data_IF_971442668443
#
_entry.id   IF_971442668443
#
_cell.length_a   1.000
_cell.length_b   1.000
_cell.length_c   1.000
_cell.angle_alpha   90.00
_cell.angle_beta   90.00
_cell.angle_gamma   90.00
#
_symmetry.space_group_name_H-M   'P 1'
#
loop_
_entity.id
_entity.type
_entity.pdbx_description
1 polymer ?
#
# COMPACT_ATOMS: atom_id res chain seq x y z
N UNK A 1 34.61 -26.80 -0.98
CA UNK A 1 33.23 -26.75 -0.28
C UNK A 1 31.71 -27.79 -1.25
N UNK A 2 31.57 -27.92 0.28
CA UNK A 2 30.58 -29.66 -0.29
C UNK A 2 29.10 -29.18 -0.86
N UNK A 3 28.76 -30.16 -1.76
CA UNK A 3 27.53 -29.40 -2.72
C UNK A 3 26.39 -29.45 -1.29
N UNK A 4 26.32 -30.21 -0.50
CA UNK A 4 24.92 -29.83 0.84
C UNK A 4 25.06 -28.01 1.19
N UNK A 5 26.04 -27.22 1.53
CA UNK A 5 26.02 -26.16 1.65
C UNK A 5 25.98 -24.83 0.49
N UNK A 6 26.04 -25.67 -0.60
CA UNK A 6 25.23 -25.00 -2.03
C UNK A 6 23.70 -24.72 -1.71
N UNK A 7 23.26 -25.98 -1.46
CA UNK A 7 21.72 -26.35 -1.41
C UNK A 7 21.26 -25.81 -0.31
N UNK A 8 22.30 -25.41 0.50
CA UNK A 8 21.47 -24.39 2.29
C UNK A 8 21.38 -22.93 1.76
N UNK A 9 22.24 -22.36 1.20
CA UNK A 9 22.32 -20.98 0.48
C UNK A 9 21.51 -20.78 -0.45
N UNK A 10 21.12 -21.99 -1.77
CA UNK A 10 20.01 -21.49 -2.31
C UNK A 10 18.41 -21.78 -1.43
N UNK A 11 18.26 -22.29 -0.54
CA UNK A 11 17.19 -22.36 0.31
C UNK A 11 16.94 -21.33 0.65
N UNK A 12 17.63 -20.82 1.34
CA UNK A 12 17.57 -19.49 2.57
C UNK A 12 17.22 -18.52 1.20
N UNK A 13 17.61 -18.28 -0.05
CA UNK A 13 17.84 -17.46 -1.07
C UNK A 13 16.23 -18.01 -1.67
N UNK A 14 15.51 -19.15 -1.46
CA UNK A 14 14.47 -19.32 -1.89
C UNK A 14 13.02 -18.75 -0.71
N UNK A 15 13.55 -18.91 0.39
CA UNK A 15 12.65 -18.44 1.60
C UNK A 15 13.21 -16.60 1.72
N UNK A 16 13.99 -16.44 0.87
CA UNK A 16 14.18 -14.79 1.26
C UNK A 16 13.34 -14.16 -0.41
N UNK A 17 12.47 -15.12 -1.14
CA UNK A 17 12.10 -15.13 -2.73
C UNK A 17 12.82 -14.27 -3.94
N UNK A 18 14.18 -14.44 -3.72
CA UNK A 18 15.07 -13.87 -4.29
C UNK A 18 15.14 -15.25 -5.57
N UNK A 19 14.42 -16.40 -5.76
CA UNK A 19 14.75 -17.42 -6.26
C UNK A 19 13.47 -18.26 -6.63
N UNK A 20 12.91 -18.58 -8.12
CA UNK A 20 11.83 -19.45 -8.26
C UNK A 20 12.27 -20.61 -8.98
N UNK A 21 11.90 -21.70 -8.94
CA UNK A 21 12.48 -23.01 -9.51
C UNK A 21 11.08 -23.11 -10.49
N UNK A 22 11.36 -23.48 -11.37
CA UNK A 22 10.06 -24.26 -12.19
C UNK A 22 11.26 -25.95 -12.67
N UNK A 23 10.57 -26.68 -12.61
CA UNK A 23 10.77 -28.25 -12.54
C UNK A 23 11.12 -28.16 -13.99
N UNK A 24 12.37 -28.25 -14.54
CA UNK A 24 12.87 -28.57 -16.18
C UNK A 24 13.51 -27.42 -16.93
N UNK A 25 13.79 -26.13 -16.78
CA UNK A 25 14.04 -24.86 -16.96
C UNK A 25 15.38 -23.88 -17.07
N UNK A 26 15.90 -24.37 -15.71
CA UNK A 26 16.48 -23.39 -14.92
C UNK A 26 16.46 -22.23 -13.95
N UNK A 27 17.26 -22.01 -13.18
CA UNK A 27 17.14 -20.96 -12.47
C UNK A 27 16.84 -19.81 -12.81
N UNK A 28 16.00 -19.05 -12.86
CA UNK A 28 15.67 -17.34 -13.31
C UNK A 28 15.96 -16.77 -11.77
N UNK A 29 16.10 -15.73 -11.97
CA UNK A 29 16.23 -15.06 -10.74
C UNK A 29 14.91 -13.66 -11.05
N UNK A 30 14.11 -14.39 -10.45
CA UNK A 30 12.92 -13.37 -10.37
C UNK A 30 13.09 -12.47 -9.47
N UNK A 31 13.08 -11.24 -9.17
CA UNK A 31 13.66 -10.09 -8.64
C UNK A 31 12.18 -9.63 -7.56
N UNK A 32 12.25 -10.56 -6.18
CA UNK A 32 11.31 -10.47 -4.81
C UNK A 32 10.30 -9.31 -4.96
N UNK A 33 8.86 -9.49 -4.86
CA UNK A 33 7.91 -8.28 -5.28
C UNK A 33 7.53 -7.86 -4.05
N UNK A 34 7.12 -6.31 -4.01
CA UNK A 34 7.58 -5.47 -2.33
C UNK A 34 6.40 -6.26 -1.96
N UNK A 35 5.94 -6.70 -0.47
CA UNK A 35 5.33 -7.10 0.28
C UNK A 35 4.19 -5.95 0.55
N UNK A 36 3.11 -5.94 0.74
CA UNK A 36 2.06 -4.84 1.14
C UNK A 36 1.20 -5.66 2.48
N UNK A 37 1.64 -5.10 3.52
CA UNK A 37 1.19 -5.57 5.01
C UNK A 37 -0.25 -4.85 5.33
N UNK A 38 -1.37 -5.87 5.23
CA UNK A 38 -2.96 -4.98 5.49
C UNK A 38 -3.32 -5.03 7.14
N UNK A 39 -1.88 -5.62 8.24
CA UNK A 39 -2.22 -5.32 9.50
C UNK A 39 -1.23 -4.41 10.37
N UNK A 40 -1.10 -3.41 9.16
CA UNK A 40 -0.34 -1.85 9.95
C UNK A 40 -1.29 -0.93 9.68
N UNK A 41 -1.06 -0.01 10.37
CA UNK A 41 -1.94 1.56 10.54
C UNK A 41 -0.78 2.03 9.33
N UNK A 42 0.29 1.62 9.13
CA UNK A 42 1.54 2.94 8.44
C UNK A 42 1.18 2.95 7.08
N UNK A 43 1.59 4.08 6.23
CA UNK A 43 1.35 3.87 4.71
C UNK A 43 1.99 3.05 3.91
N UNK A 44 2.08 2.64 2.94
CA UNK A 44 2.34 2.52 2.13
C UNK A 44 3.74 2.07 1.62
N UNK A 45 3.92 3.34 1.31
CA UNK A 45 5.57 3.51 1.45
C UNK A 45 6.47 3.38 2.78
N UNK A 46 5.61 3.63 4.13
CA UNK A 46 6.15 3.42 5.59
C UNK A 46 6.95 1.71 5.13
N UNK A 47 5.32 1.15 5.18
CA UNK A 47 6.03 -0.40 5.04
C UNK A 47 7.16 -1.17 4.09
N UNK A 48 6.78 -0.36 2.76
CA UNK A 48 7.84 -0.73 1.93
C UNK A 48 9.16 -0.26 2.08
N UNK A 49 9.25 0.94 2.84
CA UNK A 49 10.41 1.38 3.30
C UNK A 49 10.91 0.62 4.68
N UNK A 50 10.31 -0.02 5.62
CA UNK A 50 10.09 -0.96 6.56
C UNK A 50 10.64 -2.72 6.18
N UNK A 51 10.25 -2.77 4.83
CA UNK A 51 11.04 -3.64 4.27
C UNK A 51 12.42 -3.99 3.67
N UNK A 52 13.32 -2.35 3.54
CA UNK A 52 14.26 -1.85 2.99
C UNK A 52 14.51 -1.60 1.31
N UNK A 53 12.99 -1.06 1.37
CA UNK A 53 12.86 -1.12 -0.45
C UNK A 53 13.20 0.79 -0.07
N UNK A 54 13.96 0.77 -1.32
CA UNK A 54 14.18 2.31 -1.62
C UNK A 54 12.68 2.43 -2.60
N UNK A 55 11.95 3.42 -1.67
CA UNK A 55 10.77 4.47 -2.02
C UNK A 55 10.76 6.20 -2.05
N UNK A 56 10.85 5.92 -3.39
CA UNK A 56 10.87 7.81 -4.18
C UNK A 56 9.31 8.49 -4.28
N UNK A 57 9.26 9.54 -4.05
CA UNK A 57 7.31 10.24 -4.18
C UNK A 57 7.62 11.03 -4.88
N UNK A 58 7.19 11.09 -6.18
CA UNK A 58 6.44 12.37 -6.65
C UNK A 58 5.49 13.12 -6.50
N UNK A 59 5.52 14.06 -6.00
CA UNK A 59 3.65 15.06 -5.75
C UNK A 59 3.29 15.25 -7.16
N UNK A 60 2.09 14.76 -7.60
CA UNK A 60 1.71 15.38 -9.02
C UNK A 60 0.28 16.40 -8.38
N UNK A 61 -0.51 16.43 -7.24
CA UNK A 61 -0.86 17.64 -7.05
C UNK A 61 -1.49 17.30 -5.36
N UNK A 62 -1.28 19.00 -4.78
CA UNK A 62 -1.61 19.37 -3.59
C UNK A 62 -2.40 20.47 -3.28
N UNK A 63 -3.47 20.19 -2.69
CA UNK A 63 -4.47 21.43 -3.05
C UNK A 63 -6.12 21.15 -2.23
N UNK A 64 -6.79 22.08 -2.36
CA UNK A 64 -7.95 21.77 -1.31
C UNK A 64 -8.69 21.74 -2.56
N UNK A 65 -9.71 20.65 -2.24
CA UNK A 65 -10.67 20.64 -3.48
C UNK A 65 -11.77 20.11 -2.77
N UNK A 66 -13.02 20.42 -3.64
CA UNK A 66 -14.53 19.23 -3.27
C UNK A 66 -14.21 18.19 -3.35
N UNK A 67 -14.58 17.08 -2.54
CA UNK A 67 -14.20 15.88 -2.42
C UNK A 67 -15.25 15.10 -3.71
N UNK A 68 -15.26 14.44 -4.31
CA UNK A 68 -15.52 13.35 -5.31
C UNK A 68 -16.81 12.41 -4.33
N UNK A 69 -18.08 12.18 -4.86
CA UNK A 69 -19.24 11.48 -4.15
C UNK A 69 -18.68 10.35 -3.12
N UNK A 70 -17.86 9.55 -3.92
CA UNK A 70 -16.58 8.42 -3.16
C UNK A 70 -16.20 9.11 -1.81
N UNK A 71 -15.37 9.72 -2.10
CA UNK A 71 -14.76 10.77 -0.34
C UNK A 71 -16.13 11.46 0.37
N UNK A 72 -16.57 11.96 -0.63
CA UNK A 72 -17.67 12.72 0.35
C UNK A 72 -18.51 11.97 0.86
N UNK A 73 -18.53 10.95 0.87
CA UNK A 73 -19.79 10.02 1.62
C UNK A 73 -19.13 9.89 2.94
N UNK A 74 -17.77 9.97 3.31
CA UNK A 74 -16.82 9.62 4.38
C UNK A 74 -16.57 11.05 5.05
N UNK A 75 -15.61 11.72 4.09
CA UNK A 75 -14.97 13.38 4.64
C UNK A 75 -16.59 14.50 4.91
N UNK A 76 -17.32 13.83 4.23
CA UNK A 76 -18.22 15.00 4.33
C UNK A 76 -18.44 16.06 2.80
N UNK A 77 -18.59 17.16 2.15
CA UNK A 77 -19.25 17.81 0.95
C UNK A 77 -17.77 18.71 1.43
N UNK A 78 -17.64 19.41 2.57
CA UNK A 78 -16.54 20.55 2.42
C UNK A 78 -15.11 20.59 1.92
N UNK A 79 -14.70 21.80 1.81
CA UNK A 79 -13.16 21.10 0.80
C UNK A 79 -12.59 20.68 1.47
N UNK A 80 -11.33 19.90 1.31
CA UNK A 80 -10.40 18.90 1.52
C UNK A 80 -9.32 18.53 1.35
N UNK A 81 -7.90 18.35 2.22
CA UNK A 81 -6.43 18.61 1.23
C UNK A 81 -6.76 17.24 0.14
N UNK A 82 -6.63 17.33 -1.26
CA UNK A 82 -6.46 16.65 -2.46
C UNK A 82 -4.70 16.35 -2.54
N UNK A 83 -4.16 15.27 -2.18
CA UNK A 83 -3.14 14.63 -2.22
C UNK A 83 -3.08 13.76 -3.35
N UNK A 84 -1.83 13.88 -4.37
CA UNK A 84 -1.88 13.23 -5.41
C UNK A 84 -0.05 12.46 -5.54
N UNK A 85 -0.37 11.51 -5.65
CA UNK A 85 1.40 11.24 -5.48
C UNK A 85 1.78 9.96 -6.68
N UNK A 86 2.93 9.60 -7.21
CA UNK A 86 3.68 8.86 -7.80
C UNK A 86 4.55 8.39 -7.01
N UNK A 87 4.57 7.23 -6.27
CA UNK A 87 5.35 6.25 -5.84
C UNK A 87 6.36 5.35 -6.65
N UNK A 88 7.46 5.43 -6.67
CA UNK A 88 8.52 4.53 -7.47
C UNK A 88 9.29 3.42 -6.34
N UNK A 89 9.59 2.86 -7.28
CA UNK A 89 10.22 1.46 -6.32
C UNK A 89 11.63 1.65 -7.48
N UNK A 90 12.90 1.12 -6.71
CA UNK A 90 14.13 1.51 -7.73
C UNK A 90 13.79 2.05 -8.87
N UNK A 91 13.19 3.54 -8.57
CA UNK A 91 13.66 4.64 -9.73
C UNK A 91 12.36 4.14 -11.13
N UNK A 92 11.09 3.27 -10.58
CA UNK A 92 10.28 2.83 -11.73
C UNK A 92 8.98 3.25 -11.10
N UNK A 93 8.15 3.95 -11.31
CA UNK A 93 6.51 3.84 -11.32
C UNK A 93 5.96 2.77 -10.67
N UNK A 94 5.08 2.62 -9.61
CA UNK A 94 4.53 1.15 -9.13
C UNK A 94 3.28 1.68 -7.93
N UNK A 95 2.88 3.01 -7.59
CA UNK A 95 1.74 3.42 -7.21
C UNK A 95 1.35 4.60 -7.75
N UNK A 96 0.19 4.57 -7.89
CA UNK A 96 -0.18 6.17 -8.12
C UNK A 96 -1.15 6.06 -6.97
N UNK A 97 -1.33 7.24 -5.85
CA UNK A 97 -2.36 6.93 -4.73
C UNK A 97 -2.50 8.19 -4.79
N UNK A 98 -4.24 8.55 -4.22
CA UNK A 98 -5.31 9.66 -4.32
C UNK A 98 -5.10 9.50 -2.57
N UNK A 99 -4.89 10.98 -1.84
CA UNK A 99 -5.05 11.28 -0.57
C UNK A 99 -6.53 11.88 -0.36
N UNK A 100 -6.96 12.12 0.69
CA UNK A 100 -7.88 13.27 0.65
C UNK A 100 -7.97 13.13 2.61
N UNK A 101 -7.54 14.46 3.01
CA UNK A 101 -7.66 14.63 4.33
C UNK A 101 -8.63 15.64 4.65
N UNK A 102 -9.25 15.34 5.77
CA UNK A 102 -10.49 16.27 6.56
C UNK A 102 -9.54 17.45 6.76
N UNK A 103 -10.10 18.79 6.49
CA UNK A 103 -9.95 19.92 7.41
C UNK A 103 -10.31 19.54 9.16
N UNK A 104 -9.33 20.17 10.07
CA UNK A 104 -8.59 21.10 9.39
C UNK A 104 -7.26 21.09 8.88
N UNK A 105 -6.74 19.72 9.69
CA UNK A 105 -5.64 19.14 9.66
C UNK A 105 -5.20 19.48 7.86
N UNK A 106 -6.17 18.75 7.04
CA UNK A 106 -5.81 19.02 5.52
C UNK A 106 -5.29 20.39 5.13
N UNK A 107 -5.88 21.43 5.56
CA UNK A 107 -5.41 22.34 5.33
C UNK A 107 -4.34 23.45 5.64
N UNK A 108 -3.78 22.80 7.09
CA UNK A 108 -2.62 23.02 7.56
C UNK A 108 -1.22 22.01 6.45
N UNK A 109 -1.79 21.18 6.01
CA UNK A 109 -0.94 20.04 5.27
C UNK A 109 -0.87 20.81 3.91
N UNK A 110 -1.46 21.61 3.33
CA UNK A 110 -1.79 22.21 1.86
C UNK A 110 -0.66 22.61 1.35
N UNK A 111 0.29 22.96 2.17
CA UNK A 111 1.88 23.22 2.12
C UNK A 111 3.15 23.20 2.36
N UNK A 112 2.99 21.83 3.15
CA UNK A 112 3.97 21.05 3.43
C UNK A 112 4.47 20.08 2.71
N UNK A 113 5.93 19.62 2.73
CA UNK A 113 6.25 19.11 1.28
C UNK A 113 6.17 17.40 2.57
N UNK A 114 5.54 17.18 1.88
CA UNK A 114 5.36 15.31 1.60
C UNK A 114 5.45 14.50 0.48
N UNK A 115 6.94 15.04 -0.04
CA UNK A 115 7.33 14.02 -0.62
C UNK A 115 8.37 12.76 -0.03
N UNK A 116 9.05 13.17 1.00
CA UNK A 116 9.61 12.56 1.60
C UNK A 116 8.91 12.03 2.61
N UNK A 117 7.57 13.33 3.24
CA UNK A 117 7.45 12.89 4.61
C UNK A 117 6.20 12.03 4.83
N UNK A 118 6.38 11.25 5.88
CA UNK A 118 4.81 10.15 5.40
C UNK A 118 3.28 10.94 6.07
N UNK A 119 2.75 10.99 5.39
CA UNK A 119 1.05 11.09 5.30
C UNK A 119 0.58 11.66 6.80
N UNK A 120 0.74 10.46 7.57
CA UNK A 120 0.31 10.27 8.16
C UNK A 120 1.07 10.45 10.23
N UNK A 121 2.42 10.84 9.44
CA UNK A 121 3.64 10.96 10.09
C UNK A 121 3.31 12.79 10.42
N UNK A 122 2.98 13.08 9.35
CA UNK A 122 2.52 15.04 9.35
C UNK A 122 1.19 15.04 9.73
N UNK A 123 0.67 14.00 9.78
CA UNK A 123 -1.03 14.63 10.80
C UNK A 123 -0.86 13.98 11.69
N UNK A 124 -0.21 13.08 12.15
CA UNK A 124 0.50 13.34 14.28
C UNK A 124 1.27 14.21 14.48
N UNK A 125 1.79 15.19 13.86
CA UNK A 125 2.49 16.57 14.09
C UNK A 125 1.67 17.36 14.02
N UNK A 126 0.56 17.59 13.44
CA UNK A 126 -1.04 18.38 13.81
C UNK A 126 -1.55 17.81 15.00
N UNK A 127 -1.40 16.96 16.23
CA UNK A 127 -1.97 16.55 17.14
C UNK A 127 -3.00 15.20 17.01
N UNK A 128 -3.80 15.26 15.30
CA UNK A 128 -4.44 13.78 15.32
C UNK A 128 -3.76 12.35 15.51
N UNK A 129 -4.34 11.28 16.58
CA UNK A 129 -3.78 10.38 16.24
C UNK A 129 -4.70 9.17 15.62
N UNK A 130 -4.42 8.64 14.62
CA UNK A 130 -4.92 7.62 14.11
C UNK A 130 -5.03 6.29 14.87
N UNK A 131 -5.91 5.42 15.15
CA UNK A 131 -6.50 4.33 16.24
C UNK A 131 -6.93 3.78 14.74
N UNK A 132 -7.72 3.52 14.43
CA UNK A 132 -8.12 2.72 13.53
C UNK A 132 -8.20 2.56 11.56
N UNK A 133 -8.19 1.97 10.71
CA UNK A 133 -8.89 2.00 9.70
C UNK A 133 -9.30 0.91 8.69
N UNK A 134 -10.20 1.03 8.03
CA UNK A 134 -11.26 -0.16 6.97
C UNK A 134 -10.27 -0.22 5.75
N UNK A 135 -9.74 -1.02 5.27
CA UNK A 135 -8.94 -0.68 3.95
C UNK A 135 -9.82 -2.38 3.35
N UNK A 136 -10.05 -1.84 1.81
CA UNK A 136 -10.90 -2.95 0.74
C UNK A 136 -9.26 -2.81 -0.02
N UNK A 137 -9.30 -4.22 -0.79
CA UNK A 137 -8.03 -4.57 -2.05
C UNK A 137 -8.85 -5.44 -2.44
N UNK A 138 -9.01 -5.00 -4.17
CA UNK A 138 -9.84 -5.54 -5.30
C UNK A 138 -8.59 -5.60 -6.80
N UNK A 139 -8.92 -6.75 -7.31
CA UNK A 139 -7.86 -6.70 -8.93
C UNK A 139 -8.62 -5.68 -9.43
N UNK A 140 -8.29 -4.97 -10.24
CA UNK A 140 -9.32 -3.63 -10.95
C UNK A 140 -7.99 -4.19 -12.78
N UNK A 141 -8.61 -3.12 -13.70
CA UNK A 141 -7.23 -3.12 -14.81
C UNK A 141 -7.01 -1.54 -15.09
N UNK A 142 -5.66 -1.08 -15.36
CA UNK A 142 -5.33 0.39 -15.51
C UNK A 142 -6.23 0.96 -16.57
N UNK A 143 -6.87 2.00 -15.96
CA UNK A 143 -7.47 2.80 -16.59
C UNK A 143 -6.33 3.90 -17.66
N UNK A 144 -6.25 4.67 -18.97
CA UNK A 144 -5.50 4.92 -19.54
C UNK A 144 -4.79 6.30 -18.84
N UNK A 145 -5.67 7.10 -18.43
CA UNK A 145 -4.74 8.16 -17.40
C UNK A 145 -3.94 7.87 -16.33
N UNK A 146 -4.05 6.61 -15.69
CA UNK A 146 -3.30 6.06 -14.61
C UNK A 146 -2.12 4.92 -14.89
N UNK A 147 -2.84 4.50 -15.99
CA UNK A 147 -1.66 3.71 -17.17
C UNK A 147 -0.41 4.81 -17.29
N UNK A 148 -1.08 5.88 -18.19
CA UNK A 148 0.58 6.62 -18.58
C UNK A 148 1.12 6.67 -17.83
N UNK A 149 0.91 7.39 -16.60
CA UNK A 149 1.48 7.87 -15.19
C UNK A 149 2.56 6.32 -14.37
N UNK A 150 1.95 5.39 -14.42
CA UNK A 150 2.25 4.36 -14.16
C UNK A 150 3.23 3.57 -15.66
N UNK A 151 3.35 4.36 -16.59
CA UNK A 151 4.43 3.59 -17.80
C UNK A 151 3.69 2.24 -18.14
N UNK A 152 2.53 2.01 -18.36
CA UNK A 152 2.03 0.60 -18.48
C UNK A 152 1.13 0.49 -19.56
N UNK A 153 0.52 -0.38 -20.10
CA UNK A 153 -0.54 0.20 -21.11
C UNK A 153 -2.03 -0.12 -20.28
N UNK A 154 -3.03 0.49 -21.00
CA UNK A 154 -3.76 0.24 -20.51
C UNK A 154 -4.69 -1.26 -20.69
N UNK A 155 -5.23 -1.67 -19.35
CA UNK A 155 -5.76 -2.88 -19.46
C UNK A 155 -4.79 -3.85 -18.41
N UNK A 156 -3.84 -3.27 -18.07
CA UNK A 156 -2.59 -3.95 -16.85
C UNK A 156 -3.41 -4.73 -15.99
N UNK A 157 -3.68 -5.87 -15.36
CA UNK A 157 -3.74 -5.82 -14.01
C UNK A 157 -3.08 -5.14 -12.88
N UNK A 158 -3.98 -4.53 -11.90
CA UNK A 158 -3.32 -4.16 -10.87
C UNK A 158 -4.36 -4.20 -9.22
N UNK A 159 -4.09 -4.11 -8.82
CA UNK A 159 -4.90 -4.06 -7.50
C UNK A 159 -5.12 -2.95 -6.90
N UNK A 160 -6.53 -2.23 -6.22
CA UNK A 160 -6.90 -0.96 -6.37
C UNK A 160 -6.86 -1.27 -4.68
N UNK A 161 -6.45 -0.56 -3.58
CA UNK A 161 -6.60 -0.19 -2.60
C UNK A 161 -8.00 0.71 -2.55
N UNK A 162 -8.59 0.95 -1.53
CA UNK A 162 -9.45 1.91 -0.71
C UNK A 162 -9.70 1.79 0.49
N UNK A 163 -9.08 2.49 1.24
CA UNK A 163 -8.76 2.92 2.80
C UNK A 163 -9.55 4.27 3.39
N UNK A 164 -10.13 3.88 4.36
CA UNK A 164 -10.71 4.92 5.40
C UNK A 164 -10.01 4.70 6.46
N UNK A 165 -8.85 5.37 7.43
CA UNK A 165 -8.68 5.97 8.36
C UNK A 165 -9.03 7.07 9.30
N UNK A 166 -9.27 6.59 10.65
CA UNK A 166 -10.66 7.31 11.58
C UNK A 166 -9.20 7.49 12.68
N UNK A 167 -9.78 9.24 12.93
CA UNK A 167 -8.79 9.40 14.44
C UNK A 167 -9.54 8.92 15.52
N UNK A 168 -8.95 8.78 16.88
CA UNK A 168 -9.61 8.38 18.30
C UNK A 168 -11.18 8.04 18.62
N UNK A 169 -11.86 9.36 17.76
CA UNK A 169 -13.32 10.26 17.88
C UNK A 169 -14.05 9.34 16.85
N UNK A 170 -13.12 8.22 16.12
CA UNK A 170 -14.00 7.83 15.38
C UNK A 170 -14.26 8.45 13.87
N UNK A 171 -13.64 9.62 13.72
CA UNK A 171 -14.14 10.31 12.43
C UNK A 171 -13.39 9.69 11.91
N UNK A 172 -13.71 9.65 10.32
CA UNK A 172 -12.49 9.91 9.16
C UNK A 172 -12.01 10.67 9.18
N UNK A 173 -10.34 10.56 8.97
CA UNK A 173 -9.90 11.83 8.82
C UNK A 173 -8.66 11.49 7.31
N UNK A 174 -8.62 10.44 6.93
CA UNK A 174 -8.22 9.99 5.39
C UNK A 174 -9.14 9.50 5.20
N UNK A 175 -8.81 9.64 3.52
CA UNK A 175 -10.16 9.04 2.24
C UNK A 175 -8.96 8.81 1.35
N UNK A 176 -8.20 6.93 1.25
CA UNK A 176 -7.16 6.95 0.11
C UNK A 176 -7.62 6.24 -0.44
N UNK A 177 -7.14 6.19 -2.14
CA UNK A 177 -6.95 5.14 -3.13
C UNK A 177 -5.74 5.16 -4.07
N UNK A 178 -5.31 3.80 -3.67
CA UNK A 178 -4.03 3.37 -4.29
C UNK A 178 -4.32 2.54 -5.24
N UNK A 179 -3.44 2.79 -6.50
CA UNK A 179 -3.59 1.94 -7.72
C UNK A 179 -1.95 1.19 -7.64
N UNK A 180 -1.90 0.02 -7.41
CA UNK A 180 -0.92 -0.69 -7.44
C UNK A 180 -0.05 -2.05 -8.63
N UNK A 181 0.85 -1.26 -9.00
CA UNK A 181 1.01 -2.76 -10.52
C UNK A 181 1.07 -3.90 -9.46
N UNK A 182 0.51 -5.21 -9.80
CA UNK A 182 0.63 -6.62 -9.05
C UNK A 182 2.05 -7.28 -9.83
N UNK A 183 2.59 -6.47 -10.81
CA UNK A 183 3.73 -7.41 -11.17
C UNK A 183 5.09 -7.40 -10.18
N UNK A 184 4.84 -6.08 -9.60
CA UNK A 184 5.87 -5.15 -8.54
C UNK A 184 5.85 -5.73 -6.97
N UNK A 185 4.10 -5.73 -6.59
CA UNK A 185 3.61 -5.77 -5.19
C UNK A 185 3.11 -7.14 -5.20
N UNK A 186 3.19 -8.02 -4.27
CA UNK A 186 2.36 -8.64 -3.73
C UNK A 186 1.92 -8.81 -2.39
N UNK A 187 0.47 -8.79 -2.19
CA UNK A 187 -0.28 -8.71 -0.77
C UNK A 187 0.08 -9.78 -0.15
N UNK A 188 0.42 -10.07 1.34
CA UNK A 188 0.88 -11.13 2.41
C UNK A 188 0.13 -10.72 3.30
N UNK A 189 -0.34 -11.78 4.13
CA UNK A 189 -0.90 -12.41 5.26
C UNK A 189 -0.72 -13.20 6.63
N UNK A 190 -0.03 -13.32 7.34
CA UNK A 190 -0.25 -14.94 7.71
C UNK A 190 -1.12 -14.55 8.86
N UNK A 191 -1.59 -15.68 9.28
CA UNK A 191 -2.63 -16.02 10.44
C UNK A 191 -2.09 -16.96 11.30
N UNK A 192 -2.01 -16.99 12.75
CA UNK A 192 -1.42 -18.29 13.02
C UNK A 192 -3.03 -18.30 14.03
N UNK A 193 -3.29 -19.10 14.58
CA UNK A 193 -4.62 -19.18 15.16
C UNK A 193 -4.18 -19.33 16.49
N UNK A 194 -4.30 -18.63 17.65
CA UNK A 194 -4.09 -18.36 18.97
C UNK A 194 -5.45 -18.66 19.45
N UNK A 195 -5.87 -19.94 19.75
CA UNK A 195 -7.08 -20.42 20.07
C UNK A 195 -7.94 -20.97 19.75
N UNK A 196 -7.87 -21.50 18.53
CA UNK A 196 -9.03 -22.97 18.09
C UNK A 196 -9.11 -23.89 18.93
N UNK A 197 -10.10 -23.48 19.99
CA UNK A 197 -10.82 -24.82 20.51
C UNK A 197 -11.73 -25.38 19.31
N UNK A 198 -11.59 -26.12 18.49
CA UNK A 198 -12.43 -26.85 17.63
C UNK A 198 -13.31 -27.94 18.45
N UNK A 199 -14.76 -27.59 19.21
CA UNK A 199 -15.69 -28.29 20.02
C UNK A 199 -15.78 -29.04 18.77
N UNK A 200 -15.76 -30.49 18.23
CA UNK A 200 -16.77 -31.47 17.01
C UNK A 200 -17.40 -31.22 18.83
N UNK A 201 -18.70 -31.52 18.01
CA UNK A 201 -20.29 -32.32 18.53
C UNK A 201 -20.23 -33.26 17.42
N UNK A 202 -19.93 -34.35 17.78
CA UNK A 202 -20.33 -35.69 17.21
C UNK A 202 -21.80 -36.06 17.45
N UNK A 203 -22.56 -36.67 16.73
CA UNK A 203 -23.67 -37.54 17.36
C UNK A 203 -25.08 -37.04 17.81
N UNK A 204 -26.22 -36.71 17.38
CA UNK A 204 -26.77 -38.00 16.73
C UNK A 204 -28.04 -37.92 15.33
#
# INVERSE_FOLDING_TARGET
MTLVTLRQALRQLEDDGLLSQQPGRGTFVASPKATYRLDSLRGLAEDLRAQGRTVSTEILGQSMHRPPAWVAAHLGPARALRLERLRLLAGRPAVHQLSWVRPPVGAELRTADLSDTSLYAAIAEHGVVVHRASEVLRPEVLAGPVAELLRQAAGTPVFVSDRVTYGLDDQPIVVDRATILGTVMEVRTERAATGLSVQWTSSS
#
